data_IF_799445361835
#
_entry.id   IF_799445361835
#
_cell.length_a   1.000
_cell.length_b   1.000
_cell.length_c   1.000
_cell.angle_alpha   90.00
_cell.angle_beta   90.00
_cell.angle_gamma   90.00
#
_symmetry.space_group_name_H-M   'P 1'
#
loop_
_entity.id
_entity.type
_entity.pdbx_description
1 polymer ?
#
# COMPACT_ATOMS: atom_id res chain seq x y z
N UNK A 1 2.53 -69.23 34.19
CA UNK A 1 2.70 -67.86 34.75
C UNK A 1 3.38 -67.17 33.76
N UNK A 2 2.44 -66.59 33.20
CA UNK A 2 2.84 -66.04 31.47
C UNK A 2 3.57 -64.87 31.63
N UNK A 3 4.50 -64.14 31.07
CA UNK A 3 5.39 -62.85 30.99
C UNK A 3 4.19 -61.50 30.18
N UNK A 4 4.62 -60.49 30.97
CA UNK A 4 3.95 -59.19 30.73
C UNK A 4 3.96 -58.97 28.99
N UNK A 5 3.06 -57.90 28.08
CA UNK A 5 2.54 -57.71 27.65
C UNK A 5 1.97 -56.07 27.91
N UNK A 6 3.29 -55.45 27.46
CA UNK A 6 3.16 -54.47 26.36
C UNK A 6 2.37 -53.68 26.14
N UNK A 7 3.06 -52.40 26.93
CA UNK A 7 2.24 -51.01 26.90
C UNK A 7 2.53 -50.21 25.45
N UNK A 8 1.55 -50.26 24.88
CA UNK A 8 1.87 -49.46 23.22
C UNK A 8 1.06 -47.97 24.04
N UNK A 9 1.11 -46.96 23.65
CA UNK A 9 0.03 -45.65 23.72
C UNK A 9 -0.39 -45.41 22.15
N UNK A 10 -1.48 -44.63 21.77
CA UNK A 10 -1.87 -44.26 20.72
C UNK A 10 -1.17 -43.11 20.16
N UNK A 11 -0.69 -43.55 18.84
CA UNK A 11 -0.12 -42.34 17.81
C UNK A 11 -1.59 -40.98 17.84
N UNK A 12 -0.68 -39.82 18.39
CA UNK A 12 -1.43 -38.77 18.04
C UNK A 12 -1.39 -38.33 16.75
N UNK A 13 -1.95 -38.46 15.70
CA UNK A 13 -1.73 -37.90 14.61
C UNK A 13 -2.12 -36.31 14.83
N UNK A 14 -1.32 -35.28 15.09
CA UNK A 14 -2.05 -33.74 15.30
C UNK A 14 -2.12 -33.82 13.69
N UNK A 15 -2.92 -32.53 13.53
CA UNK A 15 -3.43 -32.08 12.04
C UNK A 15 -2.42 -30.71 12.14
N UNK A 16 -1.65 -30.70 11.22
CA UNK A 16 -0.67 -30.13 11.01
C UNK A 16 -1.71 -28.69 10.38
N UNK A 17 -1.11 -27.50 11.41
CA UNK A 17 -1.46 -26.02 11.59
C UNK A 17 -2.08 -25.27 10.38
N UNK A 18 -2.93 -24.84 9.97
CA UNK A 18 -2.93 -24.20 9.52
C UNK A 18 -2.22 -23.23 8.48
N UNK A 19 -2.35 -22.65 7.30
CA UNK A 19 -1.17 -21.89 6.78
C UNK A 19 -1.06 -20.44 7.78
N UNK A 20 -0.10 -20.18 8.36
CA UNK A 20 -0.21 -19.14 8.82
C UNK A 20 -0.79 -17.60 8.14
N UNK A 21 -1.26 -16.61 7.96
CA UNK A 21 -1.71 -15.77 7.12
C UNK A 21 -0.18 -14.95 6.15
N UNK A 22 -0.61 -15.12 5.32
CA UNK A 22 0.89 -14.61 4.42
C UNK A 22 1.25 -13.46 4.87
N UNK A 23 2.31 -12.68 5.06
CA UNK A 23 2.63 -11.18 5.78
C UNK A 23 2.28 -10.75 4.25
N UNK A 24 1.05 -9.68 5.07
CA UNK A 24 0.41 -8.87 3.53
C UNK A 24 1.59 -8.35 3.00
N UNK A 25 1.71 -8.57 2.04
CA UNK A 25 3.35 -7.70 1.20
C UNK A 25 2.28 -6.48 0.81
N UNK A 26 2.71 -5.52 1.25
CA UNK A 26 2.15 -3.99 1.34
C UNK A 26 2.00 -3.91 -0.53
N UNK A 27 1.04 -3.26 -1.21
CA UNK A 27 0.95 -3.05 -2.05
C UNK A 27 2.31 -2.15 -2.73
N UNK A 28 3.05 -2.53 -3.31
CA UNK A 28 5.02 -1.61 -3.41
C UNK A 28 4.61 -1.65 -4.97
N UNK A 29 4.03 -0.80 -5.81
CA UNK A 29 3.82 -0.06 -6.99
C UNK A 29 2.57 1.06 -6.83
N UNK A 30 3.64 2.54 -6.44
CA UNK A 30 3.00 3.84 -6.52
C UNK A 30 2.00 4.10 -7.86
N UNK A 31 0.61 3.99 -7.32
CA UNK A 31 -0.02 3.94 -9.24
C UNK A 31 -0.63 5.41 -9.43
N UNK A 32 -0.23 5.94 -10.57
CA UNK A 32 -0.55 7.32 -11.09
C UNK A 32 -2.29 7.56 -10.77
N UNK A 33 -2.75 8.64 -9.73
CA UNK A 33 -4.03 8.87 -9.51
C UNK A 33 -4.94 9.66 -10.70
N UNK A 34 -4.01 9.61 -12.11
CA UNK A 34 -5.61 9.73 -12.88
C UNK A 34 -6.16 8.67 -13.42
N UNK A 35 -7.37 8.80 -13.43
CA UNK A 35 -8.54 8.63 -13.92
C UNK A 35 -8.03 7.17 -14.70
N UNK A 36 -8.14 5.93 -14.42
CA UNK A 36 -8.28 5.33 -15.65
C UNK A 36 -6.18 4.61 -15.98
N UNK A 37 -5.38 5.57 -15.38
CA UNK A 37 -4.28 5.20 -15.46
C UNK A 37 -3.58 4.22 -14.04
N UNK A 38 -2.82 3.28 -15.31
CA UNK A 38 -2.22 1.96 -14.27
C UNK A 38 -0.73 2.20 -13.90
N UNK A 39 0.08 3.34 -14.69
CA UNK A 39 0.94 3.82 -14.85
C UNK A 39 1.95 4.09 -13.24
N UNK A 40 2.90 3.13 -13.30
CA UNK A 40 4.16 4.00 -12.10
C UNK A 40 3.90 5.38 -11.95
N UNK A 41 3.90 5.84 -10.76
CA UNK A 41 3.81 7.36 -10.02
C UNK A 41 5.59 7.61 -9.78
N UNK A 42 6.01 8.34 -10.39
CA UNK A 42 7.34 9.10 -10.07
C UNK A 42 7.14 10.09 -9.17
N UNK A 43 5.68 11.28 -8.96
CA UNK A 43 5.70 11.93 -8.56
C UNK A 43 4.15 12.34 -7.17
N UNK A 44 4.93 12.71 -6.17
CA UNK A 44 3.45 13.29 -5.25
C UNK A 44 3.38 14.40 -5.43
N UNK A 45 1.89 14.61 -5.42
CA UNK A 45 1.58 15.80 -5.64
C UNK A 45 0.88 16.58 -4.59
N UNK A 46 1.22 17.10 -3.64
CA UNK A 46 0.82 17.61 -2.40
C UNK A 46 -0.22 19.04 -2.66
N UNK A 47 -1.54 18.60 -1.86
CA UNK A 47 -2.25 19.25 -2.21
C UNK A 47 -3.78 19.63 -1.18
N UNK A 48 -3.88 20.66 -0.84
CA UNK A 48 -4.95 21.12 0.12
C UNK A 48 -5.90 21.51 -0.24
N UNK A 49 -7.38 21.34 0.43
CA UNK A 49 -8.57 22.39 -0.18
C UNK A 49 -8.86 23.12 1.21
N UNK A 50 -8.93 24.56 0.96
CA UNK A 50 -9.02 25.08 2.28
C UNK A 50 -10.30 25.16 2.47
N UNK A 51 -11.29 24.75 1.70
CA UNK A 51 -12.90 24.63 2.15
C UNK A 51 -13.37 23.51 2.68
N UNK A 52 -12.61 22.36 2.65
CA UNK A 52 -12.79 21.16 3.15
C UNK A 52 -11.87 21.18 4.18
N UNK A 53 -10.73 21.62 4.70
CA UNK A 53 -9.19 20.96 5.12
C UNK A 53 -8.93 22.09 5.92
N UNK A 54 -8.26 21.68 7.21
CA UNK A 54 -7.66 22.78 7.53
C UNK A 54 -6.13 23.43 6.83
N UNK A 55 -5.17 24.08 6.97
CA UNK A 55 -4.27 24.41 5.99
C UNK A 55 -3.28 23.72 6.51
N UNK A 56 -2.96 22.81 8.10
CA UNK A 56 -2.48 21.65 8.10
C UNK A 56 -2.56 20.87 7.29
N UNK A 57 -3.50 19.83 6.97
CA UNK A 57 -3.92 19.16 6.66
C UNK A 57 -3.83 18.94 4.98
N UNK A 58 -2.37 18.26 4.32
CA UNK A 58 -2.45 18.15 3.04
C UNK A 58 -2.86 16.48 2.89
N UNK A 59 -3.17 16.51 1.23
CA UNK A 59 -3.50 14.72 0.46
C UNK A 59 -2.27 15.32 -0.37
N UNK A 60 -2.58 13.72 -0.81
CA UNK A 60 -1.50 13.65 -1.89
C UNK A 60 -2.14 12.68 -3.06
N UNK A 61 -1.68 13.39 -4.49
CA UNK A 61 -1.89 12.69 -5.52
C UNK A 61 -1.10 11.70 -6.41
N UNK A 62 -0.88 10.83 -6.42
CA UNK A 62 0.64 9.81 -6.88
C UNK A 62 0.47 10.59 -8.63
N UNK A 63 1.43 10.76 -9.46
CA UNK A 63 1.43 10.99 -11.27
C UNK A 63 2.43 10.33 -11.53
N UNK A 64 2.19 9.65 -12.82
CA UNK A 64 3.38 9.30 -13.70
C UNK A 64 3.91 10.33 -14.74
N UNK A 65 5.24 10.22 -15.05
CA UNK A 65 5.57 11.19 -15.41
C UNK A 65 4.46 11.75 -17.02
N UNK A 66 3.69 10.53 -17.91
CA UNK A 66 2.38 11.37 -18.70
C UNK A 66 1.43 12.09 -17.97
N UNK A 67 0.93 12.00 -16.91
CA UNK A 67 0.09 13.27 -15.58
C UNK A 67 0.64 13.94 -15.30
N UNK A 68 2.03 13.86 -14.77
CA UNK A 68 2.58 15.18 -13.81
C UNK A 68 1.42 16.47 -13.87
N UNK A 69 2.38 16.59 -15.36
CA UNK A 69 1.72 18.19 -15.48
C UNK A 69 0.37 18.49 -15.47
N UNK A 70 -0.61 17.80 -16.35
CA UNK A 70 -2.32 17.55 -15.82
C UNK A 70 -2.70 17.87 -14.57
N UNK A 71 -2.08 16.97 -14.01
CA UNK A 71 -2.47 16.92 -12.61
C UNK A 71 -2.47 18.33 -11.38
N UNK A 72 -0.97 18.44 -11.87
CA UNK A 72 -0.37 19.97 -11.49
C UNK A 72 -1.38 21.21 -11.97
N UNK A 73 -1.65 21.13 -13.10
CA UNK A 73 -2.46 21.90 -13.19
C UNK A 73 -3.78 22.75 -12.45
N UNK A 74 -4.45 21.05 -13.30
CA UNK A 74 -6.09 21.33 -12.50
C UNK A 74 -5.81 21.57 -11.08
N UNK A 75 -4.83 21.29 -10.12
CA UNK A 75 -4.53 21.31 -8.57
C UNK A 75 -4.32 23.05 -8.64
N UNK A 76 -3.33 23.80 -9.43
CA UNK A 76 -2.85 25.18 -9.63
C UNK A 76 -3.91 25.95 -9.76
N UNK A 77 -5.01 25.90 -10.76
CA UNK A 77 -5.86 26.74 -11.06
C UNK A 77 -6.83 26.80 -10.31
N UNK A 78 -7.45 26.16 -9.40
CA UNK A 78 -7.96 26.11 -8.45
C UNK A 78 -7.23 26.46 -6.98
N UNK A 79 -6.07 26.94 -6.94
CA UNK A 79 -5.48 26.96 -5.91
C UNK A 79 -4.76 26.05 -4.64
N UNK A 80 -4.99 24.98 -5.30
CA UNK A 80 -5.01 23.98 -4.18
C UNK A 80 -3.54 23.35 -4.39
N UNK A 81 -3.18 23.29 -5.06
CA UNK A 81 -1.48 22.42 -5.16
C UNK A 81 -0.33 23.24 -4.03
N UNK A 82 0.23 23.04 -3.60
CA UNK A 82 1.10 23.05 -2.67
C UNK A 82 2.94 22.55 -2.78
N UNK A 83 2.87 21.74 -3.30
CA UNK A 83 3.95 21.02 -3.62
C UNK A 83 3.51 19.82 -4.80
N UNK A 84 4.86 19.63 -6.00
CA UNK A 84 5.38 18.32 -6.15
C UNK A 84 6.42 17.96 -5.82
N UNK A 85 6.61 16.88 -5.09
CA UNK A 85 7.79 15.50 -4.99
C UNK A 85 7.78 15.11 -5.73
N UNK A 86 9.18 13.99 -5.96
CA UNK A 86 9.30 13.14 -6.45
C UNK A 86 8.93 11.92 -5.04
N UNK A 87 8.44 11.15 -6.10
CA UNK A 87 8.24 9.51 -5.15
C UNK A 87 9.06 8.62 -5.52
N UNK A 88 9.86 8.09 -5.19
CA UNK A 88 11.09 6.97 -5.73
C UNK A 88 9.95 6.17 -5.40
N UNK A 89 9.98 4.48 -6.11
CA UNK A 89 9.83 3.31 -5.26
C UNK A 89 10.53 3.57 -3.74
N UNK A 90 10.03 3.40 -2.77
CA UNK A 90 10.08 3.91 -1.48
C UNK A 90 11.61 3.10 -1.07
N UNK A 91 11.90 4.48 -0.94
CA UNK A 91 13.38 3.91 -0.30
C UNK A 91 13.49 3.00 0.91
N UNK A 92 13.75 2.04 0.41
CA UNK A 92 14.71 0.48 1.10
C UNK A 92 15.10 1.17 2.66
#
# INVERSE_FOLDING_TARGET
MEPGESGTPPRSTDPAPPPSPSLHEPPSDLVCSARGCTGAADFGLQWNNPSLHTPERRKTWLACAGHREHLSQFLATRGFLREVVEVGRSRA
#
